data_IF_147938022469
#
_entry.id   IF_147938022469
#
_cell.length_a   1.000
_cell.length_b   1.000
_cell.length_c   1.000
_cell.angle_alpha   90.00
_cell.angle_beta   90.00
_cell.angle_gamma   90.00
#
_symmetry.space_group_name_H-M   'P 1'
#
loop_
_entity.id
_entity.type
_entity.pdbx_description
1 polymer ?
#
# COMPACT_ATOMS: atom_id res chain seq x y z
N UNK A 1 38.27 0.93 10.74
CA UNK A 1 36.93 0.17 10.75
C UNK A 1 35.52 0.50 10.60
N UNK A 2 35.84 1.80 9.70
CA UNK A 2 34.39 2.59 9.35
C UNK A 2 33.71 2.24 8.47
N UNK A 3 34.10 1.56 7.37
CA UNK A 3 33.82 1.40 5.88
C UNK A 3 32.54 0.33 5.83
N UNK A 4 32.90 -0.99 6.58
CA UNK A 4 31.91 -2.05 6.57
C UNK A 4 30.57 -1.75 6.88
N UNK A 5 30.06 -1.06 8.05
CA UNK A 5 28.99 -0.91 8.44
C UNK A 5 27.96 0.07 7.89
N UNK A 6 28.63 1.00 7.02
CA UNK A 6 28.09 2.08 6.05
C UNK A 6 27.44 1.00 4.65
N UNK A 7 28.59 0.41 4.16
CA UNK A 7 28.24 -0.31 3.13
C UNK A 7 27.01 -1.38 3.43
N UNK A 8 27.03 -2.11 4.26
CA UNK A 8 25.52 -2.42 4.99
C UNK A 8 24.28 -1.92 4.94
N UNK A 9 24.18 -0.61 5.51
CA UNK A 9 23.50 0.15 5.66
C UNK A 9 23.39 0.67 4.28
N UNK A 10 23.62 0.76 3.27
CA UNK A 10 23.67 0.97 1.77
C UNK A 10 22.81 0.33 1.04
N UNK A 11 23.52 -1.35 1.28
CA UNK A 11 22.74 -2.45 0.68
C UNK A 11 21.65 -2.94 1.24
N UNK A 12 21.14 -2.59 2.68
CA UNK A 12 20.01 -2.41 2.83
C UNK A 12 18.82 -1.42 2.49
N UNK A 13 19.29 -0.25 2.39
CA UNK A 13 18.75 0.96 1.68
C UNK A 13 18.39 0.51 0.87
N UNK A 14 19.03 -0.12 -0.60
CA UNK A 14 19.24 -0.37 -1.68
C UNK A 14 18.49 -1.18 -1.84
N UNK A 15 18.17 -2.50 -1.28
CA UNK A 15 17.95 -3.38 -1.37
C UNK A 15 15.77 -3.13 -1.06
N UNK A 16 15.89 -1.89 0.09
CA UNK A 16 14.64 -1.66 0.30
C UNK A 16 13.52 -0.78 -0.79
N UNK A 17 14.66 0.14 -1.09
CA UNK A 17 14.09 0.77 -2.64
C UNK A 17 13.57 -0.16 -3.51
N UNK A 18 14.84 -1.37 -3.93
CA UNK A 18 14.57 -2.27 -4.79
C UNK A 18 13.23 -2.99 -5.06
N UNK A 19 13.04 -3.45 -3.67
CA UNK A 19 11.27 -3.74 -3.35
C UNK A 19 10.54 -2.98 -3.54
N UNK A 20 10.69 -1.94 -3.32
CA UNK A 20 9.65 -0.60 -3.48
C UNK A 20 8.91 -0.85 -5.08
N UNK A 21 10.41 -0.44 -5.57
CA UNK A 21 10.65 -0.36 -7.37
C UNK A 21 9.76 -1.21 -7.68
N UNK A 22 9.89 -2.82 -7.77
CA UNK A 22 9.12 -4.02 -7.80
C UNK A 22 7.80 -3.73 -7.66
N UNK A 23 7.53 -3.56 -6.22
CA UNK A 23 6.23 -3.62 -5.83
C UNK A 23 5.37 -2.15 -7.35
N UNK A 24 5.77 -1.13 -7.26
CA UNK A 24 4.86 -0.26 -8.23
C UNK A 24 5.29 -0.37 -9.71
N UNK A 25 6.30 -1.02 -9.83
CA UNK A 25 6.61 -1.38 -11.18
C UNK A 25 5.06 -2.45 -11.79
N UNK A 26 4.61 -3.24 -10.78
CA UNK A 26 3.56 -4.48 -10.59
C UNK A 26 2.49 -3.43 -10.82
N UNK A 27 2.22 -2.68 -9.85
CA UNK A 27 1.33 -1.67 -9.72
C UNK A 27 0.71 -0.97 -11.41
N UNK A 28 2.43 -0.56 -11.98
CA UNK A 28 2.08 -0.18 -12.87
C UNK A 28 1.47 -1.06 -14.10
N UNK A 29 2.06 -1.76 -14.24
CA UNK A 29 1.72 -2.87 -15.42
C UNK A 29 0.22 -3.59 -15.43
N UNK A 30 -0.40 -3.54 -13.91
CA UNK A 30 -1.71 -4.14 -14.05
C UNK A 30 -2.74 -2.76 -14.63
N UNK A 31 -2.31 -1.19 -13.59
CA UNK A 31 -2.83 -0.10 -14.13
C UNK A 31 -2.60 -0.03 -15.64
N UNK A 32 -1.91 -0.28 -16.06
CA UNK A 32 -1.33 0.04 -17.49
C UNK A 32 -2.72 -0.64 -18.46
N UNK A 33 -2.84 -2.54 -18.21
CA UNK A 33 -3.72 -3.14 -19.15
C UNK A 33 -5.09 -2.52 -19.47
N UNK A 34 -5.71 -1.24 -18.73
CA UNK A 34 -6.77 -0.60 -18.93
C UNK A 34 -6.59 0.26 -19.89
N UNK A 35 -4.96 0.77 -20.41
CA UNK A 35 -4.98 1.45 -21.13
C UNK A 35 -3.21 2.58 -20.76
N UNK A 36 -2.50 2.65 -21.84
CA UNK A 36 -1.26 2.75 -21.49
C UNK A 36 -0.84 4.54 -21.35
N UNK A 37 -1.92 5.26 -21.48
CA UNK A 37 -1.98 6.55 -21.21
C UNK A 37 -2.37 7.02 -20.03
N UNK A 38 -1.57 7.77 -19.04
CA UNK A 38 -1.53 8.09 -17.76
C UNK A 38 -2.98 9.46 -17.79
N UNK A 39 -3.15 9.80 -19.10
CA UNK A 39 -3.70 10.95 -19.12
C UNK A 39 -5.12 10.58 -19.16
N UNK A 40 -5.40 9.47 -19.61
CA UNK A 40 -6.53 8.78 -20.00
C UNK A 40 -7.09 7.48 -19.05
N UNK A 41 -6.08 7.01 -18.07
CA UNK A 41 -5.92 6.22 -17.45
C UNK A 41 -5.98 6.44 -15.66
N UNK A 42 -6.79 6.80 -14.42
CA UNK A 42 -6.63 7.82 -13.31
C UNK A 42 -5.97 6.53 -12.76
N UNK A 43 -5.88 5.39 -12.62
CA UNK A 43 -5.27 4.52 -12.01
C UNK A 43 -4.23 4.68 -12.32
N UNK A 44 -3.88 4.85 -13.85
CA UNK A 44 -2.13 4.79 -13.87
C UNK A 44 -1.40 5.89 -13.67
N UNK A 45 -2.44 7.40 -13.78
CA UNK A 45 -1.68 8.22 -13.25
C UNK A 45 -1.07 8.37 -11.96
N UNK A 46 -2.21 7.68 -11.22
CA UNK A 46 -1.77 7.67 -9.48
C UNK A 46 -0.49 6.80 -9.19
N UNK A 47 -0.81 5.76 -9.62
CA UNK A 47 0.72 4.95 -9.84
C UNK A 47 1.99 5.45 -10.14
N UNK A 48 1.54 6.01 -11.13
CA UNK A 48 3.14 6.85 -12.10
C UNK A 48 3.55 7.64 -11.33
N UNK A 49 2.32 8.76 -10.82
CA UNK A 49 3.08 9.95 -10.01
C UNK A 49 3.54 9.43 -8.33
N UNK A 50 3.36 8.19 -7.55
CA UNK A 50 4.04 7.77 -6.52
C UNK A 50 5.02 7.53 -6.91
N UNK A 51 5.14 6.62 -8.08
CA UNK A 51 6.59 6.06 -8.53
C UNK A 51 7.15 7.10 -9.08
N UNK A 52 7.22 8.38 -9.37
CA UNK A 52 7.68 9.71 -9.23
C UNK A 52 8.50 9.91 -8.13
N UNK A 53 7.34 10.29 -6.99
CA UNK A 53 7.70 10.57 -6.06
C UNK A 53 8.80 10.01 -5.03
N UNK A 54 8.90 8.47 -5.62
CA UNK A 54 10.11 7.78 -4.89
C UNK A 54 11.43 7.75 -5.71
N UNK A 55 11.62 8.68 -6.64
CA UNK A 55 12.07 8.12 -7.74
C UNK A 55 12.50 7.73 -8.65
N UNK A 56 11.42 6.50 -9.23
CA UNK A 56 11.99 5.32 -9.94
C UNK A 56 11.98 5.99 -11.42
N UNK A 57 13.41 5.23 -11.92
CA UNK A 57 13.87 5.69 -13.12
C UNK A 57 12.96 5.74 -13.50
N UNK A 58 12.90 6.59 -15.05
CA UNK A 58 11.75 6.91 -16.45
C UNK A 58 11.75 5.59 -16.93
N UNK A 59 13.01 5.06 -17.38
CA UNK A 59 13.52 3.87 -18.65
C UNK A 59 12.47 2.59 -17.97
N UNK A 60 12.45 2.74 -16.48
CA UNK A 60 11.58 1.29 -15.57
C UNK A 60 10.44 1.57 -15.54
N UNK A 61 9.67 2.58 -15.50
CA UNK A 61 8.42 3.09 -15.70
C UNK A 61 7.72 2.93 -17.00
N UNK A 62 8.51 3.13 -17.64
CA UNK A 62 7.90 3.00 -19.31
C UNK A 62 7.72 2.13 -19.54
N UNK A 63 9.35 1.06 -19.44
CA UNK A 63 9.15 -0.35 -19.29
C UNK A 63 8.06 -1.33 -19.02
N UNK A 64 7.74 -0.73 -17.54
CA UNK A 64 6.15 -1.23 -16.58
C UNK A 64 5.19 -0.90 -17.53
N UNK A 65 5.22 0.32 -18.10
CA UNK A 65 3.72 0.25 -18.62
C UNK A 65 3.32 0.00 -19.98
N UNK A 66 4.66 0.33 -20.65
CA UNK A 66 4.75 -1.07 -21.95
C UNK A 66 4.11 -2.32 -22.19
N UNK A 67 4.57 -3.01 -20.71
CA UNK A 67 4.82 -4.78 -20.41
C UNK A 67 3.12 -4.63 -20.11
N UNK A 68 2.61 -3.83 -19.16
CA UNK A 68 1.58 -3.86 -18.48
C UNK A 68 0.18 -4.03 -19.78
N UNK A 69 0.87 -2.73 -20.55
CA UNK A 69 -0.30 -2.68 -21.88
C UNK A 69 -0.07 -3.70 -22.78
N UNK A 70 0.33 -4.79 -23.13
CA UNK A 70 0.97 -5.94 -23.78
C UNK A 70 1.90 -5.16 -25.07
N UNK A 71 2.31 -3.87 -25.15
CA UNK A 71 2.71 -3.90 -25.86
C UNK A 71 4.24 -4.42 -25.82
N UNK A 72 4.70 -5.22 -25.79
CA UNK A 72 6.15 -5.68 -25.22
C UNK A 72 6.22 -7.39 -26.38
N UNK A 73 4.84 -8.07 -26.76
CA UNK A 73 4.95 -8.92 -27.11
C UNK A 73 4.41 -10.29 -26.15
N UNK A 74 4.59 -9.76 -25.13
CA UNK A 74 4.98 -10.83 -23.91
C UNK A 74 3.58 -10.51 -22.93
N UNK A 75 2.70 -11.32 -22.86
CA UNK A 75 1.72 -11.16 -21.96
C UNK A 75 1.49 -11.62 -20.72
N UNK A 76 2.30 -10.84 -19.26
CA UNK A 76 2.01 -11.61 -17.77
C UNK A 76 0.52 -11.34 -17.30
N UNK A 77 -0.31 -12.55 -17.23
CA UNK A 77 -1.30 -12.39 -16.28
C UNK A 77 -0.93 -12.35 -14.97
N UNK A 78 -1.55 -11.51 -14.04
CA UNK A 78 -1.73 -10.99 -12.45
C UNK A 78 -3.07 -11.65 -12.15
N UNK A 79 -3.24 -12.69 -11.31
CA UNK A 79 -4.28 -12.76 -10.83
C UNK A 79 -4.07 -12.11 -9.22
N UNK A 80 -5.40 -11.83 -8.89
CA UNK A 80 -5.70 -11.35 -7.54
C UNK A 80 -5.73 -12.68 -6.75
N UNK A 81 -5.09 -12.81 -5.80
CA UNK A 81 -5.60 -13.51 -4.33
C UNK A 81 -5.31 -12.96 -2.84
N UNK A 82 -6.56 -13.25 -2.24
CA UNK A 82 -6.87 -12.74 -0.93
C UNK A 82 -6.75 -14.14 0.08
N UNK A 83 -5.41 -13.54 0.78
CA UNK A 83 -5.61 -14.49 1.98
C UNK A 83 -5.60 -14.70 3.22
N UNK A 84 -6.66 -15.14 3.60
CA UNK A 84 -7.40 -15.17 5.11
C UNK A 84 -6.21 -16.02 6.23
N UNK A 85 -6.39 -15.50 7.53
CA UNK A 85 -5.64 -15.41 8.24
C UNK A 85 -5.60 -15.31 9.79
N UNK A 86 -4.93 -15.59 10.52
CA UNK A 86 -4.63 -15.25 12.13
C UNK A 86 -3.47 -15.09 11.89
N UNK A 87 -2.23 -13.97 12.48
CA UNK A 87 -0.86 -13.92 13.03
C UNK A 87 -1.06 -14.51 14.28
N UNK A 88 0.17 -14.39 15.12
CA UNK A 88 0.93 -14.91 16.42
C UNK A 88 -0.45 -14.28 17.34
N UNK A 89 -1.09 -15.06 18.17
CA UNK A 89 -1.78 -13.74 19.58
C UNK A 89 -2.99 -13.71 18.71
N UNK A 90 -3.48 -14.39 17.37
CA UNK A 90 -4.58 -14.73 16.94
C UNK A 90 -5.19 -13.31 16.33
N UNK A 91 -3.85 -12.16 15.80
CA UNK A 91 -4.37 -10.91 15.06
C UNK A 91 -4.73 -11.57 13.91
N UNK A 92 -6.17 -11.21 13.33
CA UNK A 92 -6.81 -11.09 12.09
C UNK A 92 -5.94 -10.57 11.05
N UNK A 93 -5.65 -11.01 10.03
CA UNK A 93 -4.63 -10.85 8.83
C UNK A 93 -5.27 -11.05 7.49
N UNK A 94 -5.75 -9.78 6.71
CA UNK A 94 -5.66 -10.18 5.28
C UNK A 94 -4.70 -9.95 4.37
N UNK A 95 -4.09 -10.87 3.47
CA UNK A 95 -3.06 -10.41 2.67
C UNK A 95 -3.36 -10.71 1.24
N UNK A 96 -3.53 -8.98 0.43
CA UNK A 96 -3.58 -9.04 -0.72
C UNK A 96 -2.59 -9.61 -1.30
N UNK A 97 -2.38 -10.53 -2.29
CA UNK A 97 -1.50 -10.60 -2.99
C UNK A 97 -1.69 -10.81 -4.95
N UNK A 98 -0.94 -10.01 -5.34
CA UNK A 98 -0.68 -9.94 -6.57
C UNK A 98 0.36 -10.86 -7.27
N UNK A 99 -0.19 -12.57 -8.17
CA UNK A 99 0.71 -12.96 -8.55
C UNK A 99 0.42 -13.00 -9.71
N UNK A 100 1.36 -13.69 -10.88
CA UNK A 100 1.53 -14.26 -11.92
C UNK A 100 1.13 -16.12 -11.71
N UNK A 101 1.58 -16.65 -10.33
CA UNK A 101 1.40 -17.93 -10.20
C UNK A 101 1.25 -18.22 -8.82
N UNK A 102 -0.56 -18.53 -8.89
CA UNK A 102 -1.42 -18.88 -7.65
C UNK A 102 -0.93 -19.49 -6.72
N UNK A 103 -0.19 -20.86 -7.47
CA UNK A 103 0.14 -22.15 -6.28
C UNK A 103 1.54 -21.74 -6.03
N UNK A 104 2.35 -20.72 -6.68
CA UNK A 104 3.68 -20.99 -5.68
C UNK A 104 3.11 -20.21 -4.77
N UNK A 105 2.20 -18.79 -4.73
CA UNK A 105 1.71 -17.35 -3.79
C UNK A 105 1.14 -18.81 -2.57
N UNK A 106 -0.01 -20.01 -3.10
CA UNK A 106 -0.16 -20.73 -1.82
C UNK A 106 0.48 -21.40 -1.27
N UNK A 107 1.65 -21.85 -2.15
CA UNK A 107 3.10 -22.65 -0.82
C UNK A 107 3.47 -21.87 -0.47
N UNK A 108 4.03 -20.70 -0.14
CA UNK A 108 4.70 -19.67 0.36
C UNK A 108 3.69 -18.81 1.37
N UNK A 109 2.61 -18.65 1.33
CA UNK A 109 1.23 -18.23 2.42
C UNK A 109 1.49 -19.07 3.35
N UNK A 110 1.07 -20.85 3.09
CA UNK A 110 1.21 -21.91 3.90
C UNK A 110 2.25 -21.85 4.75
N UNK A 111 3.35 -21.55 4.17
CA UNK A 111 4.91 -21.13 4.90
C UNK A 111 4.96 -20.18 6.05
N UNK A 112 4.48 -19.20 5.52
CA UNK A 112 4.23 -18.06 6.31
C UNK A 112 3.20 -18.28 7.38
N UNK A 113 2.13 -18.61 7.58
CA UNK A 113 1.21 -18.91 8.26
C UNK A 113 1.32 -20.14 8.87
N UNK A 114 2.56 -20.81 9.38
CA UNK A 114 2.90 -21.96 10.21
C UNK A 114 3.40 -21.35 11.21
N UNK A 115 3.92 -19.82 11.39
CA UNK A 115 3.64 -18.64 12.61
C UNK A 115 2.51 -18.72 12.98
N UNK A 116 1.61 -18.48 12.50
CA UNK A 116 0.24 -18.68 12.84
C UNK A 116 -0.70 -19.51 12.36
N UNK A 117 -2.29 -18.90 11.73
CA UNK A 117 -2.92 -20.06 11.34
C UNK A 117 -3.47 -19.32 9.98
N UNK A 118 -3.37 -20.41 8.89
CA UNK A 118 -4.14 -19.98 7.78
C UNK A 118 -5.52 -20.18 7.58
N UNK A 119 -6.46 -19.11 7.07
CA UNK A 119 -8.13 -19.85 7.39
C UNK A 119 -8.25 -20.36 6.29
N UNK A 120 -9.43 -20.06 5.97
CA UNK A 120 -10.28 -20.12 5.15
C UNK A 120 -10.99 -19.13 4.22
N UNK A 121 -11.58 -18.87 2.96
CA UNK A 121 -11.77 -17.78 2.64
C UNK A 121 -13.10 -17.77 3.22
N UNK A 122 -12.99 -15.72 3.62
CA UNK A 122 -14.22 -15.69 4.60
C UNK A 122 -13.79 -15.74 6.43
N UNK A 123 -12.97 -16.09 6.66
CA UNK A 123 -12.49 -16.65 7.73
C UNK A 123 -12.12 -15.05 9.07
N UNK A 124 -12.07 -14.42 7.83
CA UNK A 124 -11.40 -12.97 8.79
C UNK A 124 -11.93 -11.58 8.22
N UNK A 125 -12.31 -11.99 6.62
CA UNK A 125 -12.76 -10.84 5.82
C UNK A 125 -13.74 -10.13 6.24
N UNK A 126 -14.71 -10.66 6.62
CA UNK A 126 -16.09 -9.94 7.49
C UNK A 126 -15.77 -8.95 8.31
N UNK A 127 -14.62 -9.26 9.37
CA UNK A 127 -14.33 -8.17 10.21
C UNK A 127 -13.42 -6.76 9.63
N UNK A 128 -13.20 -6.49 8.24
CA UNK A 128 -13.12 -5.51 7.47
C UNK A 128 -13.46 -4.77 6.42
N UNK A 129 -13.34 -3.73 6.49
CA UNK A 129 -14.06 -3.12 5.07
C UNK A 129 -12.90 -2.81 3.85
N UNK A 130 -13.52 -3.37 3.02
CA UNK A 130 -12.61 -2.33 1.75
C UNK A 130 -12.87 -0.93 1.26
N UNK A 131 -11.77 -0.36 1.22
CA UNK A 131 -12.10 1.15 1.48
C UNK A 131 -10.80 1.83 0.59
N UNK A 132 -11.09 3.18 -0.17
CA UNK A 132 -10.24 3.97 -0.18
C UNK A 132 -9.72 4.54 0.37
N UNK A 133 -8.71 4.78 0.51
CA UNK A 133 -7.75 5.34 1.52
C UNK A 133 -6.81 5.89 0.73
N UNK A 134 -7.02 7.32 1.30
CA UNK A 134 -6.03 8.81 1.27
C UNK A 134 -5.43 9.35 2.19
N UNK A 135 -3.82 9.04 2.10
CA UNK A 135 -3.06 9.97 2.82
C UNK A 135 -2.63 11.29 2.42
N UNK A 136 -2.80 12.15 2.97
CA UNK A 136 -3.56 13.76 2.86
C UNK A 136 -2.40 14.61 3.88
N UNK A 137 -1.31 15.99 3.75
CA UNK A 137 -1.08 16.35 4.50
C UNK A 137 -1.59 18.45 3.94
N UNK A 138 -2.03 18.90 5.19
CA UNK A 138 -2.60 20.74 5.13
C UNK A 138 -1.28 21.17 4.12
N UNK A 139 -1.75 21.75 3.04
CA UNK A 139 -0.72 22.39 2.22
C UNK A 139 -0.19 23.69 2.64
N UNK A 140 1.18 23.32 2.88
CA UNK A 140 1.91 24.63 3.87
C UNK A 140 2.47 23.41 5.22
N UNK A 141 2.19 22.64 5.63
CA UNK A 141 2.62 21.84 6.46
C UNK A 141 4.51 21.80 6.42
N UNK A 142 5.00 21.94 5.58
CA UNK A 142 6.39 21.67 5.18
C UNK A 142 6.85 23.10 5.40
N UNK A 143 6.64 23.86 5.93
CA UNK A 143 6.89 25.37 5.73
C UNK A 143 7.16 25.96 7.21
N UNK A 144 7.69 24.90 8.15
CA UNK A 144 7.86 25.64 9.49
C UNK A 144 6.66 25.68 10.64
N UNK A 145 7.28 25.12 11.75
CA UNK A 145 6.14 25.34 13.02
C UNK A 145 5.48 27.02 13.19
N UNK A 146 4.34 27.13 13.34
CA UNK A 146 4.02 27.97 13.42
C UNK A 146 2.34 28.74 12.05
N UNK A 147 2.18 27.57 11.51
CA UNK A 147 1.00 28.33 10.47
C UNK A 147 0.18 27.58 10.73
N UNK A 148 -0.61 28.42 11.81
CA UNK A 148 -2.02 27.67 12.10
C UNK A 148 -3.30 28.18 11.18
N UNK A 149 -3.13 28.24 9.71
CA UNK A 149 -4.39 28.16 9.22
C UNK A 149 -4.28 27.06 8.27
N UNK A 150 -4.90 25.84 9.37
CA UNK A 150 -5.29 24.56 8.81
C UNK A 150 -5.84 24.75 8.03
N UNK A 151 -6.13 23.84 6.82
CA UNK A 151 -7.35 23.36 6.40
C UNK A 151 -7.96 22.25 7.44
N UNK A 152 -9.13 22.29 7.27
CA UNK A 152 -10.31 21.39 8.93
C UNK A 152 -10.46 20.55 7.85
N UNK A 153 -10.03 19.12 8.51
CA UNK A 153 -10.26 17.45 7.85
C UNK A 153 -11.64 17.64 7.62
N UNK A 154 -12.58 18.07 8.45
CA UNK A 154 -13.90 17.45 8.70
C UNK A 154 -14.70 18.55 7.31
N UNK A 155 -14.25 19.40 7.36
CA UNK A 155 -14.75 20.19 6.23
C UNK A 155 -14.09 19.70 4.76
N UNK A 156 -13.05 19.55 4.85
CA UNK A 156 -12.15 18.83 3.55
C UNK A 156 -12.85 17.67 3.46
N UNK A 157 -13.17 17.17 4.38
CA UNK A 157 -13.92 15.43 3.45
C UNK A 157 -15.04 15.69 3.22
N UNK A 158 -16.36 16.86 3.63
CA UNK A 158 -17.46 16.32 3.36
C UNK A 158 -17.20 17.22 1.98
N UNK A 159 -16.43 18.07 1.76
CA UNK A 159 -16.69 19.19 0.52
C UNK A 159 -15.90 18.31 -0.92
N UNK A 160 -15.20 17.37 -0.61
CA UNK A 160 -14.75 16.48 -1.42
C UNK A 160 -15.01 14.72 -1.22
N UNK A 161 -16.18 15.00 -0.70
CA UNK A 161 -16.92 13.58 -0.65
C UNK A 161 -16.39 12.30 -0.28
N UNK A 162 -15.63 12.26 1.05
CA UNK A 162 -14.89 11.41 1.83
C UNK A 162 -15.79 10.85 2.50
N UNK A 163 -16.14 9.34 3.17
CA UNK A 163 -17.53 9.05 3.66
C UNK A 163 -16.45 9.23 5.60
N UNK A 164 -15.20 9.29 5.79
CA UNK A 164 -14.85 9.20 7.07
C UNK A 164 -13.21 10.15 6.66
N UNK A 165 -12.56 10.44 7.91
CA UNK A 165 -11.50 10.75 7.99
C UNK A 165 -10.66 10.44 9.72
N UNK A 166 -9.36 9.97 9.50
CA UNK A 166 -9.28 9.87 10.90
C UNK A 166 -7.41 10.87 10.63
N UNK A 167 -6.68 10.83 11.92
CA UNK A 167 -5.24 11.07 11.90
C UNK A 167 -4.51 9.72 11.59
N UNK A 168 -3.53 9.72 10.38
CA UNK A 168 -2.85 8.51 10.28
C UNK A 168 -1.68 8.51 11.18
N UNK A 169 -0.88 7.67 11.20
CA UNK A 169 0.15 7.40 12.13
C UNK A 169 1.45 8.35 12.28
N UNK A 170 1.56 9.04 10.93
CA UNK A 170 2.44 10.25 11.02
C UNK A 170 1.62 11.68 11.27
N UNK A 171 2.71 12.26 12.34
CA UNK A 171 1.78 13.13 12.76
C UNK A 171 1.67 14.45 11.54
N UNK A 172 0.67 15.12 12.08
CA UNK A 172 0.25 15.93 10.45
C UNK A 172 -0.11 15.61 9.14
N UNK A 173 -0.48 14.11 9.21
CA UNK A 173 -1.00 13.56 8.21
C UNK A 173 -2.58 13.38 8.24
N UNK A 174 -3.67 13.11 7.83
CA UNK A 174 -5.02 12.91 7.81
C UNK A 174 -5.22 12.01 6.55
N UNK A 175 -5.74 10.49 7.31
CA UNK A 175 -6.35 9.82 6.24
C UNK A 175 -7.48 9.98 6.12
N UNK A 176 -8.07 10.24 5.06
CA UNK A 176 -9.38 10.05 3.86
C UNK A 176 -9.58 8.84 3.99
N UNK A 177 -11.30 8.05 4.37
CA UNK A 177 -11.68 7.11 3.74
C UNK A 177 -13.33 7.62 2.87
N UNK A 178 -12.59 6.51 2.06
CA UNK A 178 -13.86 6.47 0.81
C UNK A 178 -14.18 5.16 0.29
N UNK A 179 -15.53 5.17 -0.60
CA UNK A 179 -15.91 4.11 -1.10
C UNK A 179 -14.29 4.00 -2.10
N UNK A 180 -14.49 2.71 -2.68
CA UNK A 180 -13.56 2.10 -3.25
C UNK A 180 -13.50 2.66 -4.84
N UNK A 181 -15.02 3.11 -5.65
CA UNK A 181 -14.62 3.38 -6.41
C UNK A 181 -14.93 5.13 -7.05
N UNK A 182 -14.96 5.62 -5.44
CA UNK A 182 -14.97 7.58 -5.50
C UNK A 182 -13.31 7.75 -5.19
N UNK A 183 -12.15 6.68 -5.10
CA UNK A 183 -10.85 7.34 -4.68
C UNK A 183 -10.29 8.30 -5.81
N UNK A 184 -10.54 8.09 -6.82
CA UNK A 184 -9.78 8.75 -8.02
C UNK A 184 -10.99 10.39 -7.55
N UNK A 185 -11.83 10.52 -7.54
CA UNK A 185 -12.50 11.76 -7.83
C UNK A 185 -12.34 12.42 -6.23
N UNK A 186 -12.44 11.34 -4.87
CA UNK A 186 -11.50 12.32 -3.89
C UNK A 186 -10.63 12.88 -3.75
N UNK A 187 -9.82 11.85 -4.43
CA UNK A 187 -7.76 12.67 -4.32
C UNK A 187 -7.61 13.48 -4.79
N UNK A 188 -8.38 13.90 -5.83
CA UNK A 188 -8.39 15.30 -7.53
C UNK A 188 -9.37 16.03 -6.66
N UNK A 189 -10.13 16.05 -5.87
CA UNK A 189 -10.62 17.18 -4.93
C UNK A 189 -10.25 18.00 -3.65
N UNK A 190 -9.29 16.87 -2.92
CA UNK A 190 -8.81 17.16 -1.74
C UNK A 190 -8.23 18.59 -2.25
N UNK A 191 -6.70 18.48 -3.08
CA UNK A 191 -6.11 19.63 -3.21
C UNK A 191 -6.42 21.01 -2.98
N UNK A 192 -8.34 21.25 -3.50
CA UNK A 192 -9.32 22.31 -3.63
C UNK A 192 -9.35 22.77 -2.35
N UNK A 193 -9.03 22.17 -1.26
CA UNK A 193 -9.63 22.12 0.25
C UNK A 193 -8.11 22.01 0.82
N UNK A 194 -7.41 22.32 0.49
CA UNK A 194 -6.24 22.92 0.79
C UNK A 194 -5.01 21.92 1.80
N UNK A 195 -5.62 20.34 0.91
CA UNK A 195 -4.57 19.33 1.70
C UNK A 195 -3.70 18.89 -0.04
N UNK A 196 -2.24 18.50 0.25
CA UNK A 196 -1.82 17.59 -0.46
C UNK A 196 -1.64 16.62 -0.06
N UNK A 197 -1.96 15.76 -1.60
CA UNK A 197 -2.30 14.21 -1.21
C UNK A 197 -0.90 13.39 -1.82
N UNK A 198 -0.61 13.11 -0.19
CA UNK A 198 0.78 12.21 -0.14
C UNK A 198 0.99 10.77 -0.62
N UNK A 199 -0.35 9.96 -1.02
CA UNK A 199 -0.60 8.61 -1.38
C UNK A 199 -2.17 8.29 -1.11
N UNK A 200 -2.57 7.35 -2.51
CA UNK A 200 -4.03 7.05 -2.74
C UNK A 200 -3.63 5.70 -3.00
N UNK A 201 -4.87 4.68 -2.44
CA UNK A 201 -4.40 3.48 -2.40
C UNK A 201 -6.16 2.62 -1.95
N UNK A 202 -6.34 1.72 -2.56
CA UNK A 202 -7.49 0.54 -1.56
C UNK A 202 -6.66 -0.11 -0.83
N UNK A 203 -7.56 -0.34 0.26
CA UNK A 203 -7.22 -0.78 1.15
C UNK A 203 -8.10 -1.49 1.93
N UNK A 204 -7.95 -2.36 3.00
CA UNK A 204 -9.13 -2.95 4.36
C UNK A 204 -8.73 -2.50 5.45
N UNK A 205 -9.58 -1.99 6.18
CA UNK A 205 -9.97 -0.89 7.43
C UNK A 205 -10.05 -2.31 8.50
N UNK A 206 -9.73 -2.55 9.88
CA UNK A 206 -10.52 -3.04 10.41
C UNK A 206 -11.38 -2.50 10.91
N UNK A 207 -12.48 -3.27 11.12
CA UNK A 207 -14.33 -2.88 11.59
C UNK A 207 -14.35 -2.78 13.30
N UNK A 208 -13.67 -3.75 13.71
CA UNK A 208 -12.76 -4.27 15.33
C UNK A 208 -12.09 -3.88 15.84
N UNK A 209 -10.97 -2.69 15.80
CA UNK A 209 -9.89 -3.03 16.09
C UNK A 209 -9.72 -3.63 17.65
N UNK A 210 -8.60 -4.73 17.54
CA UNK A 210 -8.52 -5.36 18.87
C UNK A 210 -7.55 -4.83 19.64
N UNK A 211 -7.91 -4.15 21.07
CA UNK A 211 -6.90 -3.67 22.16
C UNK A 211 -6.44 -5.53 22.58
N UNK A 212 -4.93 -5.12 22.55
CA UNK A 212 -4.01 -6.48 23.11
C UNK A 212 -3.95 -6.27 24.76
N UNK A 213 -5.12 -5.86 25.56
CA UNK A 213 -4.86 -5.54 27.02
C UNK A 213 -4.42 -6.79 27.76
N UNK A 214 -4.43 -7.92 27.16
CA UNK A 214 -4.17 -8.97 28.20
C UNK A 214 -2.72 -10.03 28.13
N UNK A 215 -2.00 -9.64 26.73
CA UNK A 215 -0.93 -9.49 26.60
C UNK A 215 -0.05 -8.01 26.82
N UNK A 216 1.49 -8.29 26.60
CA UNK A 216 2.19 -6.90 26.79
C UNK A 216 2.00 -6.29 25.61
N UNK A 217 1.07 -5.13 25.02
CA UNK A 217 1.08 -4.71 23.89
C UNK A 217 2.61 -4.84 23.11
N UNK A 218 3.14 -4.35 23.87
CA UNK A 218 4.46 -4.74 23.13
C UNK A 218 5.08 -5.85 22.05
N UNK A 219 4.41 -7.22 22.94
CA UNK A 219 4.96 -8.40 22.36
C UNK A 219 4.11 -8.93 21.40
N UNK A 220 2.37 -8.51 21.31
CA UNK A 220 2.08 -8.77 20.30
C UNK A 220 2.51 -7.70 19.11
N UNK A 221 2.57 -6.13 19.38
CA UNK A 221 3.33 -5.29 18.46
C UNK A 221 4.44 -6.41 17.79
N UNK A 222 5.66 -6.85 18.73
CA UNK A 222 6.80 -7.13 17.88
C UNK A 222 6.19 -8.44 16.81
N UNK A 223 5.50 -9.20 17.58
CA UNK A 223 5.09 -11.00 17.04
C UNK A 223 4.72 -10.30 15.59
N UNK A 224 3.16 -9.95 15.94
CA UNK A 224 2.33 -9.47 14.21
C UNK A 224 3.06 -8.71 13.72
N UNK A 225 3.86 -7.64 13.65
CA UNK A 225 4.46 -6.60 13.28
C UNK A 225 5.60 -7.23 12.41
N UNK A 226 5.90 -8.30 13.19
CA UNK A 226 7.47 -8.97 12.20
C UNK A 226 6.66 -10.18 11.34
N UNK A 227 5.93 -10.66 11.75
CA UNK A 227 4.91 -11.50 10.79
C UNK A 227 4.53 -10.55 9.24
N UNK A 228 3.78 -9.65 9.45
CA UNK A 228 3.59 -8.66 8.19
C UNK A 228 4.95 -8.09 7.77
N UNK A 229 6.03 -7.96 8.15
CA UNK A 229 6.96 -8.06 7.39
C UNK A 229 7.40 -8.87 6.81
N UNK A 230 7.87 -10.28 7.43
CA UNK A 230 7.76 -11.44 6.47
C UNK A 230 6.50 -11.32 5.51
N UNK A 231 5.82 -11.12 5.31
CA UNK A 231 4.10 -11.20 4.58
C UNK A 231 4.61 -10.64 3.94
N UNK A 232 5.11 -9.11 3.61
CA UNK A 232 5.59 -8.01 3.29
C UNK A 232 6.72 -8.22 2.00
N UNK A 233 8.01 -9.31 3.21
CA UNK A 233 8.95 -9.72 1.76
C UNK A 233 8.52 -10.72 1.04
N UNK A 234 7.72 -11.69 1.66
CA UNK A 234 6.82 -12.35 0.76
C UNK A 234 6.28 -12.52 -0.52
N UNK A 235 5.78 -11.24 -0.43
CA UNK A 235 4.80 -10.69 -1.40
C UNK A 235 6.20 -9.93 -2.32
N UNK A 236 6.98 -9.43 -1.89
CA UNK A 236 8.41 -8.57 -2.73
C UNK A 236 8.80 -9.97 -3.87
N UNK A 237 9.21 -11.03 -2.75
CA UNK A 237 10.11 -12.14 -3.28
C UNK A 237 9.34 -12.49 -4.94
N UNK A 238 7.84 -12.99 -4.35
CA UNK A 238 7.02 -13.32 -5.50
C UNK A 238 6.97 -12.38 -6.59
N UNK A 239 7.26 -10.97 -6.39
CA UNK A 239 7.43 -9.90 -7.39
C UNK A 239 8.59 -9.87 -7.85
N UNK A 240 9.82 -10.16 -7.32
CA UNK A 240 10.85 -9.65 -7.56
C UNK A 240 11.54 -11.27 -9.02
N UNK A 241 10.79 -12.57 -8.71
CA UNK A 241 11.10 -13.72 -9.46
C UNK A 241 10.90 -13.65 -11.03
N UNK A 242 10.54 -12.27 -11.61
CA UNK A 242 10.16 -12.62 -13.10
C UNK A 242 11.69 -11.40 -13.45
#
# INVERSE_FOLDING_TARGET
MGAQWKAKHKDLAANAKGRLFGKLAKDIMIAARHGADPGANSRLRMVVDQARKVSMPKETLDRAIKKGAGLTGETVHFEHALYEGFAPHRVPVLVDCLTDNVNRAASEMRVLFRKGQLGGSGSVAWDFEHLGMIEAEPTGASAGKGSRAGADPELAAIEAGAQDFEAADEAGVTLFLTDPADLDLVSRALPAQGFTVLSAKLGYKPKNPVNPASLSAEQVAHDAGRFCVDAQALLVALAGAL
#
